data_IF_674997298425
#
_entry.id   IF_674997298425
#
_cell.length_a   1.000
_cell.length_b   1.000
_cell.length_c   1.000
_cell.angle_alpha   90.00
_cell.angle_beta   90.00
_cell.angle_gamma   90.00
#
_symmetry.space_group_name_H-M   'P 1'
#
loop_
_entity.id
_entity.type
_entity.pdbx_description
1 polymer ?
#
# COMPACT_ATOMS: atom_id res chain seq x y z
N UNK A 1 13.22 5.16 2.02
CA UNK A 1 12.41 6.27 2.21
C UNK A 1 12.14 6.71 3.72
N UNK A 2 12.78 6.55 4.71
CA UNK A 2 12.99 7.30 5.87
C UNK A 2 13.88 8.29 5.70
N UNK A 3 15.41 7.87 4.53
CA UNK A 3 16.20 8.74 4.69
C UNK A 3 16.41 9.83 3.48
N UNK A 4 14.85 9.67 2.44
CA UNK A 4 14.93 9.95 1.59
C UNK A 4 13.77 11.41 2.38
N UNK A 5 12.78 11.24 3.28
CA UNK A 5 11.98 11.77 3.91
C UNK A 5 12.46 13.32 4.84
N UNK A 6 13.56 12.37 6.01
CA UNK A 6 14.06 13.15 6.50
C UNK A 6 14.73 14.46 6.24
N UNK A 7 16.04 13.39 5.64
CA UNK A 7 17.10 14.56 5.12
C UNK A 7 17.43 15.03 4.51
N UNK A 8 16.61 14.23 2.79
CA UNK A 8 16.45 15.28 2.00
C UNK A 8 15.31 16.34 1.73
N UNK A 9 14.22 15.71 2.37
CA UNK A 9 12.67 16.18 2.55
C UNK A 9 12.59 16.90 3.79
N UNK A 10 12.99 17.13 4.46
CA UNK A 10 13.38 17.94 5.57
C UNK A 10 12.23 17.36 6.73
N UNK A 11 11.41 16.81 6.68
CA UNK A 11 10.83 15.71 8.17
C UNK A 11 9.17 15.29 7.44
N UNK A 12 8.75 14.81 8.43
CA UNK A 12 7.45 14.29 8.25
C UNK A 12 6.54 14.73 9.18
N UNK A 13 5.68 15.73 9.16
CA UNK A 13 4.57 16.76 9.91
C UNK A 13 2.95 16.60 9.42
N UNK A 14 2.34 15.85 9.21
CA UNK A 14 1.13 16.32 9.63
C UNK A 14 0.26 17.44 9.40
N UNK A 15 0.68 18.61 10.40
CA UNK A 15 -0.04 19.46 10.94
C UNK A 15 1.03 20.54 10.46
N UNK A 16 1.90 21.10 9.76
CA UNK A 16 3.14 21.87 8.83
C UNK A 16 1.95 23.01 8.31
N UNK A 17 2.80 24.14 8.65
CA UNK A 17 2.30 25.18 7.76
C UNK A 17 3.41 25.19 6.53
N UNK A 18 4.29 24.36 6.30
CA UNK A 18 5.41 23.87 5.07
C UNK A 18 4.92 22.65 4.44
N UNK A 19 4.00 23.03 3.23
CA UNK A 19 3.41 21.83 2.64
C UNK A 19 3.95 20.71 2.19
N UNK A 20 5.74 21.42 2.17
CA UNK A 20 6.20 19.57 1.52
C UNK A 20 5.95 18.72 2.35
N UNK A 21 6.50 19.47 3.74
CA UNK A 21 6.61 18.13 4.97
C UNK A 21 4.87 17.72 5.30
N UNK A 22 3.71 18.09 4.68
CA UNK A 22 2.58 17.44 5.26
C UNK A 22 2.60 16.71 3.40
N UNK A 23 3.65 17.03 2.57
CA UNK A 23 3.22 15.95 1.75
C UNK A 23 3.83 14.50 1.75
N UNK A 24 5.00 14.99 2.49
CA UNK A 24 6.05 14.16 2.69
C UNK A 24 5.35 12.41 3.89
N UNK A 25 4.23 12.99 4.58
CA UNK A 25 3.52 12.13 5.53
C UNK A 25 2.69 10.92 4.33
N UNK A 26 2.19 11.22 3.43
CA UNK A 26 1.74 10.68 2.11
C UNK A 26 2.53 9.61 1.64
N UNK A 27 3.77 9.87 0.69
CA UNK A 27 4.36 8.47 0.64
C UNK A 27 5.28 7.15 1.85
N UNK A 28 5.38 8.32 2.59
CA UNK A 28 5.82 7.67 4.27
C UNK A 28 4.57 6.22 4.64
N UNK A 29 3.64 7.25 5.22
CA UNK A 29 2.10 5.66 5.26
C UNK A 29 1.63 5.27 4.03
N UNK A 30 1.53 5.71 2.81
CA UNK A 30 1.32 4.52 1.58
C UNK A 30 2.50 3.66 1.75
N UNK A 31 4.08 3.84 1.94
CA UNK A 31 4.93 2.76 1.89
C UNK A 31 4.83 1.70 3.14
N UNK A 32 4.53 2.52 4.14
CA UNK A 32 4.28 1.49 5.38
C UNK A 32 3.23 0.67 5.43
N UNK A 33 2.14 1.37 5.46
CA UNK A 33 0.58 0.47 5.12
C UNK A 33 0.56 -0.28 3.42
N UNK A 34 0.26 0.71 2.78
CA UNK A 34 0.21 0.06 1.40
C UNK A 34 0.94 -1.14 0.95
N UNK A 35 2.29 -1.32 1.25
CA UNK A 35 3.32 -1.87 0.78
C UNK A 35 3.72 -3.19 1.89
N UNK A 36 4.09 -2.54 2.65
CA UNK A 36 5.12 -2.92 3.69
C UNK A 36 3.40 -4.18 4.37
N UNK A 37 3.04 -3.59 5.02
CA UNK A 37 2.20 -3.79 6.25
C UNK A 37 0.91 -5.02 5.40
N UNK A 38 0.95 -4.73 4.32
CA UNK A 38 -0.28 -5.21 3.51
C UNK A 38 0.71 -6.65 2.87
N UNK A 39 1.78 -6.34 2.77
CA UNK A 39 2.23 -7.57 1.90
C UNK A 39 2.54 -8.63 3.34
N UNK A 40 3.16 -8.03 4.43
CA UNK A 40 3.25 -8.82 5.56
C UNK A 40 1.77 -9.28 5.70
N UNK A 41 0.71 -9.15 6.12
CA UNK A 41 -0.69 -9.37 5.74
C UNK A 41 -1.18 -10.42 4.63
N UNK A 42 -0.58 -10.56 3.87
CA UNK A 42 -1.11 -11.24 2.68
C UNK A 42 -0.17 -12.75 3.02
N UNK A 43 1.35 -12.59 3.44
CA UNK A 43 1.94 -14.03 4.05
C UNK A 43 2.03 -14.31 5.44
N UNK A 44 1.11 -13.71 6.32
CA UNK A 44 0.61 -14.02 7.80
C UNK A 44 0.28 -15.64 7.80
N UNK A 45 -0.47 -15.95 7.32
CA UNK A 45 -0.73 -17.97 6.86
C UNK A 45 0.29 -18.78 7.01
N UNK A 46 1.49 -18.09 6.19
CA UNK A 46 2.90 -18.62 6.60
C UNK A 46 3.84 -18.40 7.27
N UNK A 47 3.82 -16.86 7.34
CA UNK A 47 5.01 -15.98 8.45
C UNK A 47 4.32 -16.37 10.23
N UNK A 48 3.27 -16.62 10.55
CA UNK A 48 2.66 -16.88 12.01
C UNK A 48 2.87 -18.23 12.23
N UNK A 49 3.82 -18.25 12.95
CA UNK A 49 3.61 -19.79 13.76
C UNK A 49 2.41 -20.22 14.79
N UNK A 50 1.40 -19.86 14.26
CA UNK A 50 -0.23 -19.91 15.34
C UNK A 50 -1.08 -20.51 14.57
N UNK A 51 -1.89 -21.45 15.45
CA UNK A 51 -3.68 -21.78 14.64
C UNK A 51 -3.98 -20.91 13.46
N UNK A 52 -4.62 -21.33 12.83
CA UNK A 52 -5.31 -20.71 11.52
C UNK A 52 -6.41 -19.90 12.09
N UNK A 53 -7.00 -19.87 13.00
CA UNK A 53 -8.10 -18.95 13.42
C UNK A 53 -6.83 -17.81 13.70
N UNK A 54 -5.84 -17.52 14.37
CA UNK A 54 -5.25 -16.45 14.94
C UNK A 54 -4.67 -16.08 13.61
N UNK A 55 -4.15 -16.66 12.63
CA UNK A 55 -3.82 -16.25 11.49
C UNK A 55 -4.19 -15.38 10.92
N UNK A 56 -5.65 -15.89 10.54
CA UNK A 56 -6.63 -14.82 9.90
C UNK A 56 -7.12 -13.99 10.63
N UNK A 57 -7.10 -13.96 11.81
CA UNK A 57 -7.13 -12.52 12.72
C UNK A 57 -5.49 -11.32 12.75
N UNK A 58 -4.77 -12.32 12.33
CA UNK A 58 -3.52 -11.46 12.30
C UNK A 58 -3.76 -10.68 10.77
N UNK A 59 -3.99 -11.27 9.83
CA UNK A 59 -4.09 -11.00 8.30
C UNK A 59 -5.34 -10.20 8.65
N UNK A 60 -6.20 -10.22 8.89
CA UNK A 60 -7.38 -9.46 8.89
C UNK A 60 -7.04 -7.70 9.67
N UNK A 61 -6.38 -7.82 10.57
CA UNK A 61 -5.78 -6.78 11.37
C UNK A 61 -4.98 -5.62 10.90
N UNK A 62 -3.65 -6.54 9.60
CA UNK A 62 -2.70 -6.27 9.45
C UNK A 62 -3.44 -5.28 7.84
N UNK A 63 -4.57 -5.65 7.73
CA UNK A 63 -4.85 -5.00 6.44
C UNK A 63 -5.41 -3.86 6.75
N UNK A 64 -6.30 -3.75 8.29
CA UNK A 64 -7.24 -2.77 8.50
C UNK A 64 -5.99 -1.50 8.92
N UNK A 65 -4.66 -1.84 9.76
CA UNK A 65 -3.92 -1.16 10.31
C UNK A 65 -3.74 -0.60 8.56
N UNK A 66 -3.31 -0.85 7.30
CA UNK A 66 -2.49 -0.86 6.33
C UNK A 66 -3.98 0.12 5.80
N UNK A 67 -5.01 -0.07 5.98
CA UNK A 67 -5.81 1.30 5.33
C UNK A 67 -6.26 2.18 5.97
N UNK A 68 -6.36 2.08 7.58
CA UNK A 68 -6.03 3.57 8.39
C UNK A 68 -5.39 4.51 7.93
N UNK A 69 -3.60 3.75 7.90
CA UNK A 69 -2.66 4.49 7.14
C UNK A 69 -3.14 5.02 6.16
N UNK A 70 -3.27 3.92 5.26
CA UNK A 70 -3.53 4.47 3.76
C UNK A 70 -4.58 5.42 3.51
N UNK A 71 -5.88 6.01 4.80
CA UNK A 71 -6.70 7.39 4.92
C UNK A 71 -6.04 8.31 5.28
N UNK A 72 -4.74 8.42 6.20
CA UNK A 72 -4.15 9.39 6.30
C UNK A 72 -3.27 9.67 5.65
N UNK A 73 -2.93 9.03 4.57
CA UNK A 73 -1.89 9.19 4.03
C UNK A 73 -2.29 9.84 2.68
N UNK A 74 -3.44 9.44 2.40
CA UNK A 74 -4.45 10.19 0.84
C UNK A 74 -5.05 11.46 1.55
N UNK A 75 -5.52 11.68 2.75
CA UNK A 75 -5.80 12.98 3.43
C UNK A 75 -4.36 13.83 3.28
N UNK A 76 -3.45 13.54 3.44
CA UNK A 76 -1.80 14.33 3.38
C UNK A 76 -2.10 14.87 2.41
N UNK A 77 -2.48 13.62 1.34
CA UNK A 77 -1.64 14.64 -0.11
C UNK A 77 -3.16 15.36 -0.81
N UNK A 78 -4.08 15.27 -0.48
CA UNK A 78 -5.46 16.00 -0.35
C UNK A 78 -5.25 17.50 0.37
N UNK A 79 -4.82 17.51 1.42
CA UNK A 79 -4.78 18.95 2.25
C UNK A 79 -3.13 19.33 1.38
N UNK A 80 -2.11 18.46 1.12
CA UNK A 80 -1.04 19.21 0.29
C UNK A 80 -1.50 20.17 -0.98
N UNK A 81 -2.67 19.27 -2.20
CA UNK A 81 -2.83 20.07 -2.99
C UNK A 81 -3.64 21.50 -2.26
N UNK A 82 -4.68 21.34 -1.65
CA UNK A 82 -5.29 22.42 -1.16
C UNK A 82 -4.74 23.54 -0.42
N UNK A 83 -3.53 23.42 0.33
CA UNK A 83 -2.26 24.51 0.36
C UNK A 83 -1.76 25.09 -0.66
N UNK A 84 -1.18 24.16 -1.28
CA UNK A 84 -0.44 24.61 -2.98
C UNK A 84 -1.79 24.90 -4.41
N UNK A 85 -3.19 25.59 -3.86
CA UNK A 85 -4.16 25.70 -5.07
C UNK A 85 -3.63 24.40 -5.90
N UNK A 86 -2.97 23.36 -6.22
CA UNK A 86 -3.41 22.30 -7.18
C UNK A 86 -4.49 21.67 -7.46
N UNK A 87 -4.71 21.38 -8.40
CA UNK A 87 -5.47 20.51 -8.82
C UNK A 87 -5.40 19.17 -8.34
N UNK A 88 -6.20 18.41 -8.02
CA UNK A 88 -6.71 17.20 -7.09
C UNK A 88 -6.69 16.00 -8.74
N UNK A 89 -6.22 14.93 -8.58
CA UNK A 89 -6.84 13.88 -9.31
C UNK A 89 -6.39 13.57 -11.07
N UNK A 90 -5.55 14.25 -11.53
CA UNK A 90 -5.14 14.37 -12.72
C UNK A 90 -4.16 13.67 -13.10
N UNK A 91 -3.59 12.93 -12.45
CA UNK A 91 -2.43 11.91 -12.38
C UNK A 91 -2.84 10.38 -12.71
N UNK A 92 -2.16 9.85 -13.33
CA UNK A 92 -2.29 8.39 -13.87
C UNK A 92 -1.81 7.56 -12.58
N UNK A 93 -1.04 8.57 -11.60
CA UNK A 93 -0.66 7.75 -10.41
C UNK A 93 -1.85 7.75 -9.25
N UNK A 94 -2.15 9.27 -9.25
CA UNK A 94 -3.61 9.39 -8.34
C UNK A 94 -5.21 8.29 -9.08
N UNK A 95 -4.87 7.67 -9.81
CA UNK A 95 -6.11 7.15 -10.94
C UNK A 95 -5.81 5.64 -10.05
N UNK A 96 -4.53 5.18 -10.21
CA UNK A 96 -3.91 3.47 -9.93
C UNK A 96 -4.15 3.84 -8.78
N UNK A 97 -3.98 4.61 -7.36
CA UNK A 97 -3.85 4.55 -6.41
C UNK A 97 -5.13 4.91 -5.77
N UNK A 98 -6.03 5.62 -5.96
CA UNK A 98 -7.41 5.52 -5.38
C UNK A 98 -8.23 4.29 -6.06
N UNK A 99 -8.18 3.81 -7.37
CA UNK A 99 -8.42 2.81 -7.60
C UNK A 99 -8.34 1.55 -6.66
N UNK A 100 -7.09 1.65 -6.57
CA UNK A 100 -6.65 0.29 -5.52
C UNK A 100 -6.99 0.31 -4.11
N UNK A 101 -6.90 1.77 -3.59
CA UNK A 101 -7.21 2.22 -2.38
C UNK A 101 -8.60 1.66 -2.39
N UNK A 102 -9.78 1.91 -2.89
CA UNK A 102 -11.19 1.69 -2.78
C UNK A 102 -11.40 -0.10 -2.91
N UNK A 103 -10.81 -0.25 -4.26
CA UNK A 103 -11.23 -2.07 -4.37
C UNK A 103 -9.83 -3.15 -2.86
N UNK A 104 -9.13 -2.65 -2.51
CA UNK A 104 -8.79 -2.65 -1.25
C UNK A 104 -9.80 -2.59 -0.42
N UNK A 105 -10.25 -1.96 0.12
CA UNK A 105 -11.46 -1.67 1.21
C UNK A 105 -12.85 -2.68 1.10
N UNK A 106 -13.09 -2.97 -0.39
CA UNK A 106 -13.96 -3.81 -0.89
C UNK A 106 -13.44 -5.20 -0.47
N UNK A 107 -12.12 -5.36 -1.34
CA UNK A 107 -11.72 -7.01 -0.80
C UNK A 107 -11.66 -7.20 0.27
N UNK A 108 -11.22 -6.18 1.56
CA UNK A 108 -11.20 -6.44 3.05
C UNK A 108 -12.21 -6.89 3.70
N UNK A 109 -13.26 -5.45 3.18
CA UNK A 109 -14.92 -6.29 3.65
C UNK A 109 -15.41 -6.94 2.94
N UNK A 110 -15.33 -7.84 2.16
CA UNK A 110 -15.34 -8.99 1.27
C UNK A 110 -14.94 -10.27 2.15
N UNK A 111 -13.96 -9.96 2.32
CA UNK A 111 -13.31 -11.01 3.31
C UNK A 111 -13.54 -11.30 4.46
N UNK A 112 -14.30 -9.85 5.10
CA UNK A 112 -14.38 -10.26 6.64
C UNK A 112 -15.78 -10.93 6.45
N UNK A 113 -17.31 -10.81 6.03
CA UNK A 113 -18.20 -11.01 5.93
C UNK A 113 -18.27 -12.59 5.44
N UNK A 114 -17.32 -13.10 4.40
CA UNK A 114 -17.34 -13.93 4.18
C UNK A 114 -16.27 -15.21 4.86
N UNK A 115 -14.87 -14.80 5.20
CA UNK A 115 -14.39 -15.64 5.89
C UNK A 115 -14.24 -15.31 7.82
N UNK A 116 -14.43 -14.00 8.58
CA UNK A 116 -14.95 -14.02 9.69
C UNK A 116 -16.59 -13.64 10.50
N UNK A 117 -16.87 -12.63 9.87
CA UNK A 117 -18.27 -12.50 10.75
C UNK A 117 -19.49 -12.11 9.42
N UNK A 118 -20.10 -12.54 9.14
CA UNK A 118 -21.03 -13.97 10.17
C UNK A 118 -20.82 -15.04 9.52
N UNK A 119 -19.29 -14.85 8.51
CA UNK A 119 -19.12 -16.07 7.90
C UNK A 119 -19.90 -16.99 7.30
N UNK A 120 -20.00 -17.36 5.62
CA UNK A 120 -20.63 -17.65 4.82
C UNK A 120 -20.34 -19.07 5.00
N UNK A 121 -21.68 -19.94 4.16
CA UNK A 121 -21.82 -21.01 4.00
C UNK A 121 -20.48 -21.77 3.98
N UNK A 122 -19.91 -23.00 4.05
CA UNK A 122 -18.55 -23.70 3.13
C UNK A 122 -18.83 -23.61 1.63
N UNK A 123 -19.78 -23.77 1.06
CA UNK A 123 -19.81 -23.94 -0.89
C UNK A 123 -19.97 -22.28 -0.87
N UNK A 124 -19.86 -21.31 -0.61
CA UNK A 124 -19.77 -20.13 -0.68
C UNK A 124 -17.90 -19.60 -0.25
N UNK A 125 -17.95 -19.85 0.71
CA UNK A 125 -16.17 -19.80 0.67
C UNK A 125 -15.47 -20.12 -0.09
N UNK A 126 -15.62 -21.83 -0.39
CA UNK A 126 -14.82 -22.50 -0.98
C UNK A 126 -14.99 -21.85 -2.24
N UNK A 127 -15.96 -21.58 -3.24
CA UNK A 127 -16.32 -20.96 -4.61
C UNK A 127 -15.38 -19.00 -4.47
N UNK A 128 -14.97 -18.42 -3.93
CA UNK A 128 -14.81 -17.09 -3.28
C UNK A 128 -13.71 -17.04 -3.14
N UNK A 129 -12.70 -18.34 -2.42
CA UNK A 129 -11.54 -18.34 -2.22
C UNK A 129 -10.17 -18.37 -3.29
N UNK A 130 -10.71 -18.96 -5.06
CA UNK A 130 -9.83 -18.51 -5.94
C UNK A 130 -9.94 -16.84 -6.04
N UNK A 131 -11.05 -16.75 -5.90
CA UNK A 131 -11.30 -14.84 -6.39
C UNK A 131 -10.67 -13.96 -5.61
N UNK A 132 -10.78 -14.35 -4.15
CA UNK A 132 -9.89 -13.89 -3.20
C UNK A 132 -8.29 -13.72 -2.97
N UNK A 133 -8.05 -14.59 -3.24
CA UNK A 133 -6.62 -14.68 -3.82
C UNK A 133 -6.32 -14.15 -5.22
N UNK A 134 -6.62 -13.99 -6.63
CA UNK A 134 -6.30 -13.68 -7.52
C UNK A 134 -6.63 -11.99 -7.36
N UNK A 135 -7.68 -11.40 -6.79
CA UNK A 135 -7.88 -10.18 -6.71
C UNK A 135 -6.82 -9.78 -5.39
N UNK A 136 -6.43 -10.46 -4.60
CA UNK A 136 -5.60 -9.63 -3.70
C UNK A 136 -4.04 -9.92 -4.38
N UNK A 137 -3.22 -10.57 -4.66
CA UNK A 137 -2.48 -10.79 -5.83
C UNK A 137 -2.16 -9.39 -6.96
N UNK A 138 -3.88 -9.06 -7.15
CA UNK A 138 -3.65 -8.12 -8.72
C UNK A 138 -4.13 -6.93 -8.11
N UNK A 139 -4.22 -6.92 -6.23
CA UNK A 139 -4.32 -5.45 -5.65
C UNK A 139 -2.86 -5.24 -5.43
N UNK A 140 -2.34 -6.59 -4.93
CA UNK A 140 -0.49 -5.64 -4.38
C UNK A 140 0.45 -5.13 -5.83
N UNK A 141 0.43 -5.79 -7.22
CA UNK A 141 0.51 -5.33 -8.31
C UNK A 141 0.17 -4.14 -8.72
N UNK A 142 -1.12 -3.73 -8.30
CA UNK A 142 -1.46 -2.53 -8.74
C UNK A 142 -0.85 -1.54 -7.53
N UNK A 143 -1.05 -1.54 -6.47
CA UNK A 143 0.12 -0.94 -5.14
C UNK A 143 1.13 -0.59 -5.38
N UNK A 144 2.29 -1.85 -6.13
CA UNK A 144 3.41 -1.46 -6.68
C UNK A 144 3.24 -0.60 -7.81
N UNK A 145 2.43 -0.72 -8.66
CA UNK A 145 2.30 0.31 -9.53
C UNK A 145 2.00 1.65 -9.38
N UNK A 146 1.31 2.27 -8.16
CA UNK A 146 0.87 3.01 -8.13
C UNK A 146 2.01 3.85 -6.79
N UNK A 147 2.42 2.95 -6.41
CA UNK A 147 4.19 3.70 -5.55
C UNK A 147 4.97 4.10 -6.75
N UNK A 148 5.54 2.99 -7.81
CA UNK A 148 6.32 3.35 -8.61
C UNK A 148 6.10 4.54 -9.61
N UNK A 149 4.84 4.73 -9.88
CA UNK A 149 4.14 5.79 -10.67
C UNK A 149 4.33 7.51 -10.01
N UNK A 150 4.08 6.92 -8.23
CA UNK A 150 4.32 8.33 -7.03
C UNK A 150 5.64 8.36 -7.25
N UNK A 151 6.82 7.77 -7.16
CA UNK A 151 7.86 7.87 -7.06
C UNK A 151 8.67 8.88 -7.96
N UNK A 152 8.68 8.35 -9.28
CA UNK A 152 8.78 9.10 -10.31
C UNK A 152 8.06 10.21 -10.75
N UNK A 153 6.87 10.29 -10.58
CA UNK A 153 6.13 11.34 -10.35
C UNK A 153 6.95 12.60 -9.46
N UNK A 154 6.94 12.39 -8.11
CA UNK A 154 7.69 13.18 -7.70
C UNK A 154 9.31 13.49 -7.61
N UNK A 155 9.93 12.42 -8.06
CA UNK A 155 11.32 13.03 -9.00
C UNK A 155 11.30 13.92 -10.20
N UNK A 156 10.56 13.63 -10.85
CA UNK A 156 10.14 14.62 -12.21
C UNK A 156 9.43 15.95 -11.64
N UNK A 157 8.61 16.37 -10.60
CA UNK A 157 8.22 17.62 -10.01
C UNK A 157 9.60 18.04 -9.20
N UNK A 158 10.44 17.38 -8.76
CA UNK A 158 11.71 17.82 -7.87
C UNK A 158 12.57 18.35 -8.79
N UNK A 159 12.21 17.97 -10.20
CA UNK A 159 13.89 18.53 -11.29
C UNK A 159 15.02 17.76 -10.65
N UNK A 160 15.13 16.51 -9.95
CA UNK A 160 16.09 15.72 -9.55
C UNK A 160 17.39 15.00 -10.52
N UNK A 161 17.00 15.09 -11.57
CA UNK A 161 17.67 14.57 -12.48
C UNK A 161 19.21 14.99 -12.63
N UNK A 162 20.00 13.81 -12.27
CA UNK A 162 21.71 13.31 -11.80
C UNK A 162 21.81 13.63 -10.26
N UNK A 163 20.91 14.01 -9.59
CA UNK A 163 21.10 14.23 -8.29
C UNK A 163 21.37 12.62 -7.44
N UNK A 164 22.15 12.86 -6.36
CA UNK A 164 22.00 11.60 -5.37
C UNK A 164 20.59 11.17 -4.86
N UNK A 165 19.81 12.10 -4.42
CA UNK A 165 18.30 12.27 -4.27
C UNK A 165 17.53 11.09 -5.23
N UNK A 166 17.36 11.37 -6.40
CA UNK A 166 17.24 10.47 -7.33
C UNK A 166 17.75 9.12 -7.71
N UNK A 167 18.67 9.05 -7.53
CA UNK A 167 19.29 8.03 -7.30
C UNK A 167 18.93 6.87 -6.09
N UNK A 168 18.73 7.37 -5.02
CA UNK A 168 18.25 6.83 -3.95
C UNK A 168 16.45 6.72 -3.93
N UNK A 169 15.55 7.27 -5.08
CA UNK A 169 14.53 7.13 -4.95
C UNK A 169 14.10 6.38 -5.76
N UNK A 170 14.77 6.39 -6.79
CA UNK A 170 14.93 5.04 -7.92
C UNK A 170 15.50 3.77 -7.33
N UNK A 171 16.40 3.45 -6.33
CA UNK A 171 16.46 2.48 -5.64
C UNK A 171 15.54 1.98 -4.83
N UNK A 172 14.72 2.87 -4.28
CA UNK A 172 13.93 2.47 -2.93
C UNK A 172 12.68 1.92 -3.74
N UNK A 173 12.56 2.53 -5.36
CA UNK A 173 11.30 2.24 -6.09
C UNK A 173 11.61 0.55 -6.49
N UNK A 174 12.81 -0.09 -6.86
CA UNK A 174 13.19 -0.89 -7.10
C UNK A 174 13.01 -1.77 -6.08
N UNK A 175 13.66 -1.50 -4.99
CA UNK A 175 12.85 -2.88 -3.73
C UNK A 175 12.08 -2.62 -3.55
N UNK A 176 10.56 -1.84 -3.49
CA UNK A 176 9.35 -1.82 -3.22
C UNK A 176 9.19 -3.35 -4.43
N UNK A 177 9.76 -2.79 -5.84
CA UNK A 177 9.13 -3.85 -6.90
C UNK A 177 9.74 -4.92 -6.53
N UNK A 178 10.74 -5.64 -6.06
CA UNK A 178 11.53 -7.04 -5.32
C UNK A 178 10.31 -6.91 -4.02
N UNK A 179 10.14 -6.36 -3.28
CA UNK A 179 8.98 -6.67 -1.98
C UNK A 179 8.25 -7.80 -3.21
N UNK A 180 7.30 -6.38 -3.64
CA UNK A 180 6.32 -7.14 -3.84
C UNK A 180 6.54 -8.57 -4.69
N UNK A 181 7.15 -8.92 -6.13
CA UNK A 181 7.66 -10.09 -6.36
C UNK A 181 7.95 -10.91 -5.35
N UNK A 182 8.28 -11.07 -4.24
CA UNK A 182 8.83 -11.87 -3.14
C UNK A 182 7.46 -12.00 -2.51
N UNK A 183 6.78 -11.53 -2.18
CA UNK A 183 5.60 -11.54 -1.64
C UNK A 183 4.19 -12.29 -2.15
N UNK A 184 4.38 -12.39 -3.97
CA UNK A 184 3.95 -12.91 -4.45
C UNK A 184 4.16 -14.26 -4.79
N UNK A 185 5.18 -14.57 -4.89
CA UNK A 185 5.73 -16.24 -4.85
C UNK A 185 5.74 -16.45 -3.77
N UNK A 186 5.66 -15.76 -2.51
CA UNK A 186 5.38 -16.09 -0.75
C UNK A 186 3.85 -16.97 -1.05
N UNK A 187 2.89 -16.40 -1.64
CA UNK A 187 1.85 -16.63 -2.05
C UNK A 187 1.10 -17.41 -2.41
N UNK A 188 2.12 -17.75 -3.60
CA UNK A 188 1.64 -18.74 -4.80
C UNK A 188 1.72 -19.87 -4.42
N UNK A 189 3.68 -20.04 -4.20
CA UNK A 189 3.91 -21.33 -3.53
C UNK A 189 3.34 -22.02 -2.52
N UNK A 190 2.36 -20.81 -1.45
CA UNK A 190 1.22 -21.69 -0.70
C UNK A 190 0.79 -22.45 -1.46
N UNK A 191 0.25 -22.83 -2.65
CA UNK A 191 -1.07 -23.43 -3.02
C UNK A 191 -0.87 -24.76 -3.53
N UNK A 192 1.01 -24.92 -3.73
CA UNK A 192 1.50 -26.00 -4.08
C UNK A 192 2.21 -27.25 -3.08
N UNK A 193 1.71 -26.48 -2.02
CA UNK A 193 2.61 -26.98 -0.31
C UNK A 193 1.29 -27.32 -0.02
#
# INVERSE_FOLDING_TARGET
>A
MLIWLLHYRGGIEYDSDNPARVFNVHPFLMFCGFIFLVGQAMMAYKTVPAAKQAQKVVHMVLHLIGIALGIVGIAAVFRFHDMIGAEDMFSLHSWIGLTTFIMLGLQWLLGLVTYMFPKASLETRSRMMPWHISFGRALLYMAVAAALTGLMQRETLLNLRGHAEARLINFTGLCILLFGIFVDLSVAMAHHA
#
